data_IF_225118421996
#
_entry.id   IF_225118421996
#
_cell.length_a   1.000
_cell.length_b   1.000
_cell.length_c   1.000
_cell.angle_alpha   90.00
_cell.angle_beta   90.00
_cell.angle_gamma   90.00
#
_symmetry.space_group_name_H-M   'P 1'
#
loop_
_entity.id
_entity.type
_entity.pdbx_description
1 polymer ?
#
# COMPACT_ATOMS: atom_id res chain seq x y z
N UNK A 1 -3.41 -61.76 -19.51
CA UNK A 1 -2.52 -60.79 -18.46
C UNK A 1 -2.99 -59.81 -18.13
N UNK A 2 -2.95 -59.43 -16.97
CA UNK A 2 -3.30 -58.07 -16.36
C UNK A 2 -2.34 -56.76 -16.93
N UNK A 3 -2.81 -55.60 -16.94
CA UNK A 3 -2.23 -54.60 -16.76
C UNK A 3 -2.98 -53.30 -16.76
N UNK A 4 -4.32 -52.53 -15.96
CA UNK A 4 -4.00 -51.61 -14.81
C UNK A 4 -3.94 -50.27 -16.46
N UNK A 5 -4.77 -49.07 -16.56
CA UNK A 5 -4.84 -48.03 -15.59
C UNK A 5 -3.89 -47.19 -15.61
N UNK A 6 -3.71 -45.82 -15.99
CA UNK A 6 -3.73 -44.58 -15.62
C UNK A 6 -3.82 -43.49 -15.77
N UNK A 7 -4.92 -42.71 -15.85
CA UNK A 7 -5.19 -41.95 -16.61
C UNK A 7 -4.07 -40.75 -16.66
N UNK A 8 -3.99 -39.67 -17.11
CA UNK A 8 -2.78 -38.35 -16.69
C UNK A 8 -3.85 -37.21 -17.40
N UNK A 9 -4.80 -37.04 -16.36
CA UNK A 9 -5.14 -35.65 -16.09
C UNK A 9 -3.64 -34.94 -15.55
N UNK A 10 -3.16 -33.83 -16.33
CA UNK A 10 -2.75 -32.61 -15.90
C UNK A 10 -3.24 -31.85 -16.41
N UNK A 11 -4.45 -31.11 -15.46
CA UNK A 11 -4.76 -29.65 -15.56
C UNK A 11 -3.90 -28.48 -15.92
N UNK A 12 -3.84 -28.07 -16.53
CA UNK A 12 -2.85 -26.69 -17.47
C UNK A 12 -3.63 -26.14 -15.84
N UNK A 13 -2.93 -25.55 -15.16
CA UNK A 13 -3.52 -24.71 -13.79
C UNK A 13 -3.82 -23.05 -15.02
N UNK A 14 -4.64 -22.66 -14.46
CA UNK A 14 -5.50 -21.51 -14.70
C UNK A 14 -3.91 -20.66 -13.94
N UNK A 15 -3.19 -19.62 -14.10
CA UNK A 15 -2.51 -18.99 -13.64
C UNK A 15 -3.30 -17.26 -14.06
N UNK A 16 -4.74 -16.90 -13.71
CA UNK A 16 -5.22 -15.86 -14.08
C UNK A 16 -4.26 -15.43 -12.31
N UNK A 17 -2.98 -15.18 -12.21
CA UNK A 17 -2.72 -14.30 -11.18
C UNK A 17 -3.06 -12.52 -11.09
N UNK A 18 -3.65 -12.61 -10.47
CA UNK A 18 -4.00 -11.18 -9.78
C UNK A 18 -3.97 -9.91 -9.98
N UNK A 19 -4.76 -8.75 -10.41
CA UNK A 19 -4.45 -7.79 -10.67
C UNK A 19 -4.03 -7.05 -8.93
N UNK A 20 -2.82 -7.08 -8.47
CA UNK A 20 -2.35 -6.17 -7.55
C UNK A 20 -1.62 -5.32 -7.73
N UNK A 21 -1.26 -4.24 -7.07
CA UNK A 21 -0.51 -3.27 -6.95
C UNK A 21 0.93 -3.09 -7.55
N UNK A 22 1.04 -3.10 -8.83
CA UNK A 22 2.60 -3.08 -9.01
C UNK A 22 3.83 -2.73 -8.67
N UNK A 23 3.81 -2.21 -6.75
CA UNK A 23 4.79 -2.25 -6.29
C UNK A 23 4.81 -3.49 -5.55
N UNK A 24 3.94 -4.45 -5.27
CA UNK A 24 3.80 -5.57 -4.41
C UNK A 24 3.93 -5.67 -3.12
N UNK A 25 2.87 -4.82 -2.86
CA UNK A 25 2.84 -4.30 -1.50
C UNK A 25 1.20 -4.93 -1.17
N UNK A 26 1.20 -5.21 0.20
CA UNK A 26 0.09 -6.18 0.91
C UNK A 26 -1.21 -4.70 0.85
N UNK A 27 -2.39 -4.49 -0.06
CA UNK A 27 -3.05 -3.53 0.25
C UNK A 27 -3.72 -3.72 1.33
N UNK A 28 -4.29 -4.85 2.00
CA UNK A 28 -4.89 -4.65 3.14
C UNK A 28 -4.16 -4.38 4.27
N UNK A 29 -2.87 -4.66 4.79
CA UNK A 29 -2.00 -4.51 5.42
C UNK A 29 -2.16 -2.84 5.32
N UNK A 30 -1.69 -1.76 4.41
CA UNK A 30 -1.74 -1.04 4.09
C UNK A 30 -3.00 -0.28 4.68
N UNK A 31 -4.14 -0.63 3.79
CA UNK A 31 -5.45 0.27 4.19
C UNK A 31 -5.49 0.14 6.05
N UNK A 32 -5.50 -0.97 6.41
CA UNK A 32 -5.18 -0.99 7.98
C UNK A 32 -4.27 -0.01 8.61
N UNK A 33 -3.04 -0.12 8.19
CA UNK A 33 -1.98 0.88 9.06
C UNK A 33 -2.17 2.71 8.72
N UNK A 34 -2.72 2.97 7.50
CA UNK A 34 -3.28 3.96 7.06
C UNK A 34 -5.01 4.50 7.97
N UNK A 35 -5.69 3.68 8.10
CA UNK A 35 -6.88 3.88 8.87
C UNK A 35 -6.51 3.75 10.30
N UNK A 36 -5.70 3.30 10.60
CA UNK A 36 -5.09 3.35 12.41
C UNK A 36 -4.52 4.37 12.65
N UNK A 37 -3.55 5.13 11.48
CA UNK A 37 -2.89 6.22 11.46
C UNK A 37 -3.52 7.35 11.46
N UNK A 38 -4.90 7.73 10.60
CA UNK A 38 -6.31 8.45 10.43
C UNK A 38 -7.11 8.45 11.39
N UNK A 39 -7.14 7.55 11.85
CA UNK A 39 -7.77 7.84 13.08
C UNK A 39 -7.30 8.36 14.45
N UNK A 40 -6.07 8.60 14.35
CA UNK A 40 -5.13 9.88 15.53
C UNK A 40 -5.44 11.15 15.45
N UNK A 41 -5.50 11.38 14.11
CA UNK A 41 -5.77 12.84 13.94
C UNK A 41 -6.87 13.51 14.54
N UNK A 42 -7.10 14.48 15.01
CA UNK A 42 -7.52 15.45 15.68
C UNK A 42 -8.76 15.85 15.05
N UNK A 43 -8.34 16.51 13.66
CA UNK A 43 -9.83 16.67 12.25
C UNK A 43 -10.43 15.21 12.00
N UNK A 44 -9.62 14.40 11.96
CA UNK A 44 -10.82 13.09 11.73
C UNK A 44 -11.26 12.67 12.98
N UNK A 45 -11.25 12.57 14.37
CA UNK A 45 -12.20 12.40 15.32
C UNK A 45 -13.03 13.22 16.11
N UNK A 46 -12.48 15.05 15.65
CA UNK A 46 -13.31 15.72 16.01
C UNK A 46 -14.72 16.14 14.84
N UNK A 47 -14.14 15.73 14.00
CA UNK A 47 -14.92 15.61 12.78
C UNK A 47 -16.24 14.59 12.53
N UNK A 48 -16.46 13.41 13.54
CA UNK A 48 -17.08 11.95 13.34
C UNK A 48 -16.68 11.24 12.40
N UNK A 49 -15.54 11.22 11.75
CA UNK A 49 -15.39 10.60 11.39
C UNK A 49 -15.05 8.52 11.62
N UNK A 50 -15.69 7.69 11.10
CA UNK A 50 -15.27 6.52 11.02
C UNK A 50 -14.03 5.64 9.76
N UNK A 51 -13.47 4.52 10.31
CA UNK A 51 -12.71 3.83 9.76
C UNK A 51 -13.15 3.78 7.90
N UNK A 52 -14.02 3.62 8.04
CA UNK A 52 -14.78 3.21 6.63
C UNK A 52 -14.77 4.40 6.05
N UNK A 53 -14.59 6.02 6.39
CA UNK A 53 -14.45 6.58 5.78
C UNK A 53 -13.07 7.68 5.16
N UNK A 54 -12.39 6.18 5.25
CA UNK A 54 -10.68 6.98 5.64
C UNK A 54 -10.32 5.54 4.23
N UNK A 55 -9.84 6.44 2.97
CA UNK A 55 -9.64 5.94 1.96
C UNK A 55 -8.25 6.36 1.53
N UNK A 56 -7.43 5.02 0.96
CA UNK A 56 -6.28 5.24 0.55
C UNK A 56 -6.15 5.84 -1.07
N UNK A 57 -5.02 6.74 -0.94
CA UNK A 57 -5.57 7.65 -2.42
C UNK A 57 -4.05 7.13 -3.18
N UNK A 58 -3.14 7.10 -3.08
CA UNK A 58 -1.77 6.90 -3.30
C UNK A 58 -0.33 6.10 -2.69
N UNK A 59 0.45 5.49 -3.05
CA UNK A 59 1.42 5.39 -2.42
C UNK A 59 2.66 5.66 -3.01
N UNK A 60 3.56 5.63 -2.85
CA UNK A 60 4.87 6.29 -3.73
C UNK A 60 5.86 5.24 -3.05
N UNK A 61 7.15 4.85 -3.87
CA UNK A 61 8.42 4.57 -3.11
C UNK A 61 9.06 5.82 -3.07
N UNK A 62 9.75 6.22 -1.94
CA UNK A 62 10.35 6.77 -1.57
C UNK A 62 11.93 6.64 -0.51
N UNK A 63 12.65 7.25 -0.78
CA UNK A 63 13.70 7.45 0.21
C UNK A 63 14.25 8.74 1.21
N UNK A 64 15.11 8.91 2.00
CA UNK A 64 15.12 9.71 3.28
C UNK A 64 15.67 11.15 2.15
N UNK A 65 15.30 12.25 2.27
CA UNK A 65 15.60 13.31 1.49
C UNK A 65 17.16 13.48 1.33
N UNK A 66 17.56 13.83 0.22
CA UNK A 66 18.94 14.23 0.18
C UNK A 66 20.01 12.59 0.64
N UNK A 67 19.07 11.33 0.20
CA UNK A 67 19.91 9.82 0.10
C UNK A 67 19.64 9.01 -1.10
N UNK A 68 18.87 9.63 -2.44
CA UNK A 68 18.72 9.09 -3.40
C UNK A 68 19.73 8.00 -3.68
N UNK A 69 21.25 8.36 -3.50
CA UNK A 69 22.01 7.95 -3.98
C UNK A 69 22.66 6.37 -3.22
N UNK A 70 22.13 6.04 -2.60
CA UNK A 70 21.82 4.90 -1.53
C UNK A 70 20.52 4.45 -2.01
N UNK A 71 19.67 4.51 -3.03
CA UNK A 71 18.32 3.57 -3.11
C UNK A 71 17.19 3.73 -2.38
N UNK A 72 16.28 2.83 -3.32
CA UNK A 72 15.08 2.83 -2.01
C UNK A 72 15.56 1.44 -1.36
N UNK A 73 14.91 1.78 0.01
CA UNK A 73 15.05 0.46 0.89
C UNK A 73 13.76 0.13 1.56
N UNK A 74 12.92 -0.41 1.16
CA UNK A 74 11.44 -0.48 1.35
C UNK A 74 10.43 0.49 1.85
N UNK A 75 11.30 2.24 2.07
CA UNK A 75 10.61 3.31 2.50
C UNK A 75 9.18 4.14 1.39
N UNK A 76 7.97 3.90 1.72
CA UNK A 76 6.96 4.64 1.38
C UNK A 76 6.57 5.87 1.61
N UNK A 77 6.14 6.41 1.01
CA UNK A 77 4.96 7.40 1.57
C UNK A 77 3.29 7.00 0.84
N UNK A 78 2.69 7.14 1.91
CA UNK A 78 1.02 7.00 1.64
C UNK A 78 0.24 8.37 1.97
N UNK A 79 -0.95 8.29 0.74
CA UNK A 79 -1.57 9.73 1.00
C UNK A 79 -2.98 8.81 0.90
N UNK A 80 -3.56 9.37 1.75
CA UNK A 80 -4.78 8.96 2.28
C UNK A 80 -5.92 10.37 2.20
N UNK A 81 -7.34 10.43 2.01
CA UNK A 81 -8.13 11.10 2.58
C UNK A 81 -9.14 10.29 3.14
N UNK A 82 -10.13 11.36 3.77
CA UNK A 82 -11.83 10.93 3.84
C UNK A 82 -12.65 11.22 2.70
N UNK A 83 -13.95 10.62 2.50
CA UNK A 83 -14.43 10.04 1.59
C UNK A 83 -14.98 11.23 1.02
N UNK A 84 -15.41 12.09 2.15
CA UNK A 84 -15.53 13.47 1.18
C UNK A 84 -14.63 14.79 0.98
N UNK A 85 -12.99 14.12 0.86
CA UNK A 85 -12.28 14.98 0.51
C UNK A 85 -11.75 16.59 1.65
N UNK A 86 -12.29 16.56 2.67
CA UNK A 86 -12.05 17.71 3.88
C UNK A 86 -11.33 17.37 4.76
N UNK A 87 -10.48 15.98 5.32
CA UNK A 87 -9.38 15.81 5.32
C UNK A 87 -8.33 14.71 4.45
N UNK A 88 -7.13 15.60 4.53
CA UNK A 88 -6.42 14.42 3.76
C UNK A 88 -4.81 14.87 4.30
N UNK A 89 -3.69 13.66 4.66
CA UNK A 89 -2.73 13.80 4.75
C UNK A 89 -1.84 12.46 3.71
N UNK A 90 -0.12 12.97 4.46
CA UNK A 90 0.73 12.01 4.09
C UNK A 90 1.42 11.07 4.93
N UNK A 91 1.38 9.75 4.91
CA UNK A 91 2.66 9.78 5.95
C UNK A 91 3.67 8.46 5.47
N UNK A 92 4.49 8.07 6.17
CA UNK A 92 5.76 7.01 5.82
C UNK A 92 5.61 5.70 6.76
N UNK A 93 5.74 4.99 5.84
CA UNK A 93 5.93 3.25 6.30
C UNK A 93 6.97 2.72 5.78
N UNK A 94 7.60 1.33 6.19
CA UNK A 94 8.34 0.31 5.69
C UNK A 94 8.11 -0.66 5.21
N UNK A 95 7.80 -1.21 4.54
CA UNK A 95 7.15 -2.52 3.54
C UNK A 95 7.47 -3.76 4.69
N UNK A 96 8.84 -4.24 5.05
CA UNK A 96 8.86 -4.61 6.18
C UNK A 96 7.89 -5.40 7.63
N UNK A 97 7.51 -3.83 8.08
CA UNK A 97 6.66 -3.92 9.14
C UNK A 97 4.89 -3.23 8.99
N UNK A 98 4.59 -2.45 7.73
CA UNK A 98 3.72 -1.93 7.69
C UNK A 98 3.02 -0.90 8.38
N UNK A 99 4.05 -0.20 9.33
CA UNK A 99 3.54 0.88 10.47
C UNK A 99 3.85 2.09 9.55
N UNK A 100 2.62 2.48 9.69
CA UNK A 100 2.10 4.04 9.41
C UNK A 100 2.47 4.94 10.36
N UNK A 101 3.34 5.88 10.12
CA UNK A 101 4.35 6.94 10.66
C UNK A 101 3.65 8.22 10.39
N UNK A 102 4.03 9.11 11.20
CA UNK A 102 4.36 10.82 10.36
C UNK A 102 5.60 10.90 10.46
N UNK A 103 6.13 11.93 9.84
CA UNK A 103 7.34 12.73 8.97
C UNK A 103 7.27 12.46 7.70
N UNK A 104 6.61 11.99 7.18
CA UNK A 104 6.67 11.93 5.33
C UNK A 104 7.27 12.78 4.94
N UNK A 105 7.53 14.03 5.45
CA UNK A 105 8.35 15.70 5.06
C UNK A 105 9.46 15.11 5.18
N UNK A 106 10.13 14.17 5.74
CA UNK A 106 11.57 13.66 5.70
C UNK A 106 12.13 12.62 4.68
N UNK A 107 11.07 12.68 3.69
CA UNK A 107 11.09 11.41 2.41
C UNK A 107 11.05 12.58 1.55
N UNK A 108 11.72 11.70 0.23
CA UNK A 108 11.28 12.60 -1.40
C UNK A 108 10.47 11.36 -2.10
N UNK A 109 9.62 10.99 -2.72
CA UNK A 109 9.30 10.46 -4.21
C UNK A 109 10.80 9.83 -4.87
N UNK A 110 10.93 8.38 -4.80
CA UNK A 110 11.81 7.45 -5.56
C UNK A 110 11.35 7.52 -7.16
N UNK A 111 11.77 8.47 -8.28
CA UNK A 111 10.97 8.37 -9.19
C UNK A 111 11.10 7.11 -10.29
N UNK A 112 12.30 6.28 -9.62
CA UNK A 112 12.85 5.57 -10.65
C UNK A 112 11.74 4.09 -10.13
N UNK A 113 11.11 3.70 -9.24
CA UNK A 113 10.05 2.97 -8.68
C UNK A 113 9.04 3.24 -9.01
N UNK A 114 8.64 4.74 -8.44
CA UNK A 114 7.52 5.45 -9.17
C UNK A 114 5.93 5.04 -8.24
N UNK A 115 5.16 5.28 -8.26
CA UNK A 115 4.05 5.53 -7.57
C UNK A 115 2.98 4.65 -8.15
N UNK A 116 1.50 4.00 -7.52
CA UNK A 116 0.58 3.73 -7.53
C UNK A 116 -0.65 4.70 -7.10
N UNK A 117 -1.53 4.44 -8.05
CA UNK A 117 -2.53 5.85 -7.63
C UNK A 117 -3.81 4.48 -7.49
N UNK A 118 -4.35 4.35 -6.25
CA UNK A 118 -5.71 3.31 -5.89
C UNK A 118 -7.26 4.13 -6.33
N UNK A 119 -6.93 5.67 -6.70
CA UNK A 119 -8.13 6.05 -7.21
C UNK A 119 -7.36 7.02 -8.51
N UNK A 120 -8.32 7.14 -9.06
CA UNK A 120 -8.12 7.56 -10.82
C UNK A 120 -9.04 9.23 -10.58
#
# INVERSE_FOLDING_TARGET
MKRLLTTLLLAGVVLTGCGGNPLGLDEERLQEGVVERAMTYADVKEGDYIEQDIELVKVCAAVPRGKQEYGHQGDYVVFWQTKDTEVQDHNHFNESDYIVEFGANSYEEFEEIGCHNFKE
#
